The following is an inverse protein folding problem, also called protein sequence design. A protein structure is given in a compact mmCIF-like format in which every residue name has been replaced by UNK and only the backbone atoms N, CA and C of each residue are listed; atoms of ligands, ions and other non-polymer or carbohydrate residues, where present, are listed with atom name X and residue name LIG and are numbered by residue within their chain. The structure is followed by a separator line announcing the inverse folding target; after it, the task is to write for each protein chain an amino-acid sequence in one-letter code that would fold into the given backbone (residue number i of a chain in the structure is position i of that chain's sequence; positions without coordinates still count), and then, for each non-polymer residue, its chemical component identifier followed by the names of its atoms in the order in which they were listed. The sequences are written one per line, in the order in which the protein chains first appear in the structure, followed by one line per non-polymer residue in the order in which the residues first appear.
data_IF_590558407272
#
_entry.id   IF_590558407272
#
_cell.length_a   1.000
_cell.length_b   1.000
_cell.length_c   1.000
_cell.angle_alpha   90.00
_cell.angle_beta   90.00
_cell.angle_gamma   90.00
#
_symmetry.space_group_name_H-M   'P 1'
#
loop_
_entity.id
_entity.type
_entity.pdbx_description
1 polymer ?
#
# COMPACT_ATOMS: atom_id res chain seq x y z
N UNK A 1 -45.98 6.37 -11.91
CA UNK A 1 -46.26 7.59 -10.62
C UNK A 1 -44.88 8.20 -10.17
N UNK A 2 -44.95 7.29 -9.19
CA UNK A 2 -43.61 7.45 -8.07
C UNK A 2 -42.27 7.80 -8.96
N UNK A 3 -41.82 6.95 -9.90
CA UNK A 3 -40.82 6.96 -10.65
C UNK A 3 -40.32 8.41 -11.28
N UNK A 4 -41.27 8.74 -12.43
CA UNK A 4 -41.37 9.92 -12.73
C UNK A 4 -41.81 11.40 -11.93
N UNK A 5 -42.05 11.07 -11.12
CA UNK A 5 -41.72 12.58 -10.08
C UNK A 5 -40.48 12.62 -9.43
N UNK A 6 -40.10 11.57 -9.14
CA UNK A 6 -38.50 11.72 -8.79
C UNK A 6 -37.41 11.91 -9.80
N UNK A 7 -37.73 11.53 -11.13
CA UNK A 7 -37.23 12.16 -12.19
C UNK A 7 -37.33 13.67 -12.61
N UNK A 8 -37.99 14.09 -12.21
CA UNK A 8 -38.74 16.01 -12.47
C UNK A 8 -37.77 16.49 -11.06
N UNK A 9 -38.22 16.09 -9.63
CA UNK A 9 -37.62 16.49 -8.80
C UNK A 9 -35.71 16.34 -8.57
N UNK A 10 -35.30 15.39 -9.59
CA UNK A 10 -33.63 15.22 -9.59
C UNK A 10 -33.77 16.44 -11.04
N UNK A 11 -34.02 16.45 -11.83
CA UNK A 11 -33.77 17.80 -12.50
C UNK A 11 -33.76 19.17 -12.24
N UNK A 12 -34.93 19.53 -10.97
CA UNK A 12 -35.07 20.60 -10.92
C UNK A 12 -33.45 20.90 -9.55
N UNK A 13 -33.45 19.87 -9.08
CA UNK A 13 -32.20 19.97 -8.01
C UNK A 13 -31.02 20.07 -8.85
N UNK A 14 -30.80 19.39 -9.91
CA UNK A 14 -29.55 19.51 -11.05
C UNK A 14 -29.19 21.19 -11.46
N UNK A 15 -30.83 21.69 -11.77
CA UNK A 15 -30.45 23.18 -12.29
C UNK A 15 -30.33 23.85 -11.49
N UNK A 16 -30.60 23.93 -10.36
CA UNK A 16 -30.23 25.05 -9.25
C UNK A 16 -28.53 24.57 -8.83
N UNK A 17 -27.82 23.02 -9.04
CA UNK A 17 -26.64 23.22 -8.85
C UNK A 17 -25.67 24.05 -9.80
N UNK A 18 -26.15 23.41 -10.99
CA UNK A 18 -26.00 24.24 -12.04
C UNK A 18 -25.61 25.77 -12.15
N UNK A 19 -26.80 26.23 -11.57
CA UNK A 19 -27.08 27.68 -11.36
C UNK A 19 -26.17 28.05 -9.93
N UNK A 20 -25.85 27.23 -9.10
CA UNK A 20 -24.90 27.82 -8.44
C UNK A 20 -23.18 27.30 -8.47
N UNK A 21 -22.53 26.60 -9.90
CA UNK A 21 -21.86 26.51 -10.48
C UNK A 21 -21.38 27.81 -11.19
N UNK A 22 -22.21 28.06 -11.69
CA UNK A 22 -22.08 29.68 -12.53
C UNK A 22 -21.90 30.73 -11.77
N UNK A 23 -22.61 30.30 -10.58
CA UNK A 23 -22.28 31.66 -9.28
C UNK A 23 -20.60 31.36 -9.05
N UNK A 24 -20.35 30.27 -8.57
CA UNK A 24 -19.31 30.19 -8.20
C UNK A 24 -17.96 30.64 -9.36
N UNK A 25 -18.33 30.26 -10.23
CA UNK A 25 -17.28 30.77 -11.51
C UNK A 25 -17.28 31.83 -11.80
N UNK A 26 -18.12 33.26 -11.69
CA UNK A 26 -18.27 34.46 -11.41
C UNK A 26 -17.48 34.68 -10.71
N UNK A 27 -17.69 34.98 -9.28
CA UNK A 27 -16.80 35.17 -8.48
C UNK A 27 -15.13 34.68 -8.36
N UNK A 28 -14.73 33.44 -8.79
CA UNK A 28 -13.44 33.05 -9.01
C UNK A 28 -13.30 33.92 -10.12
N UNK A 29 -13.94 34.27 -11.49
CA UNK A 29 -13.56 34.94 -12.39
C UNK A 29 -13.10 37.04 -11.97
N UNK A 30 -14.21 37.09 -11.10
CA UNK A 30 -14.19 38.10 -10.24
C UNK A 30 -12.69 38.60 -9.60
N UNK A 31 -12.33 37.77 -8.71
CA UNK A 31 -11.40 37.56 -8.08
C UNK A 31 -9.69 37.22 -8.86
N UNK A 32 -10.33 37.23 -10.03
CA UNK A 32 -8.56 37.11 -10.89
C UNK A 32 -8.47 38.16 -11.45
N UNK A 33 -9.93 39.25 -11.52
CA UNK A 33 -9.72 40.36 -12.85
C UNK A 33 -8.67 41.08 -12.11
N UNK A 34 -7.83 42.00 -12.94
CA UNK A 34 -6.71 42.63 -12.98
C UNK A 34 -6.86 43.91 -12.27
N UNK A 35 -8.29 44.42 -12.00
CA UNK A 35 -8.95 45.34 -11.04
C UNK A 35 -8.77 44.98 -9.20
N UNK A 36 -8.63 43.58 -9.10
CA UNK A 36 -8.53 43.28 -7.46
C UNK A 36 -7.03 43.61 -6.96
N UNK A 37 -6.44 43.62 -7.18
CA UNK A 37 -4.97 44.04 -7.06
C UNK A 37 -4.09 44.76 -5.57
N UNK A 38 -4.52 44.88 -4.62
CA UNK A 38 -4.29 45.65 -3.61
C UNK A 38 -4.86 45.06 -2.01
N UNK A 39 -6.07 44.44 -1.80
CA UNK A 39 -6.53 44.25 -0.33
C UNK A 39 -7.93 43.54 -0.40
N UNK A 40 -8.05 42.20 -0.40
CA UNK A 40 -9.07 41.17 -0.53
C UNK A 40 -9.57 40.20 -1.66
N UNK A 41 -8.41 39.48 -2.07
CA UNK A 41 -9.14 38.69 -2.81
C UNK A 41 -9.17 37.16 -2.31
N UNK A 42 -8.62 36.94 -1.11
CA UNK A 42 -8.74 35.82 -0.45
C UNK A 42 -9.93 34.93 -0.13
N UNK A 43 -10.39 36.31 0.77
CA UNK A 43 -12.10 35.76 0.94
C UNK A 43 -12.96 35.38 -0.07
N UNK A 44 -13.48 36.27 -1.13
CA UNK A 44 -13.72 36.08 -2.20
C UNK A 44 -13.68 34.24 -2.84
N UNK A 45 -12.50 33.71 -2.92
CA UNK A 45 -12.31 32.64 -3.68
C UNK A 45 -12.52 31.44 -2.36
N UNK A 46 -12.66 31.92 -0.77
CA UNK A 46 -13.10 31.02 0.14
C UNK A 46 -14.47 30.84 -0.02
N UNK A 47 -15.40 31.76 -0.23
CA UNK A 47 -16.67 32.19 -0.41
C UNK A 47 -16.90 30.72 -1.61
N UNK A 48 -16.26 31.31 -2.89
CA UNK A 48 -16.83 30.33 -4.20
C UNK A 48 -16.35 29.37 -3.68
N UNK A 49 -15.71 28.34 -2.91
CA UNK A 49 -15.16 27.13 -2.46
C UNK A 49 -16.28 26.41 -1.69
N UNK A 50 -17.03 27.45 -1.08
CA UNK A 50 -18.29 26.58 -0.22
C UNK A 50 -19.45 26.57 -1.35
N UNK A 51 -19.75 27.43 -2.20
CA UNK A 51 -20.81 27.81 -3.01
C UNK A 51 -20.39 25.77 -4.04
N UNK A 52 -19.03 25.84 -4.76
CA UNK A 52 -18.91 24.37 -5.14
C UNK A 52 -19.07 23.38 -4.33
N UNK A 53 -18.41 23.33 -2.82
CA UNK A 53 -19.20 22.47 -2.22
C UNK A 53 -20.48 22.12 -2.17
N UNK A 54 -21.33 23.38 -2.00
CA UNK A 54 -22.42 23.11 -1.52
C UNK A 54 -23.49 22.56 -3.45
N UNK A 55 -22.64 22.98 -4.37
CA UNK A 55 -23.48 22.60 -5.76
C UNK A 55 -22.88 20.84 -5.79
N UNK A 56 -21.97 20.84 -5.02
CA UNK A 56 -21.20 19.11 -5.40
C UNK A 56 -22.28 18.24 -4.47
N UNK A 57 -22.76 18.61 -3.23
CA UNK A 57 -23.70 18.26 -2.61
C UNK A 57 -24.82 17.73 -2.83
N UNK A 58 -25.58 19.15 -3.90
CA UNK A 58 -26.96 18.74 -4.60
C UNK A 58 -26.62 17.91 -5.58
N UNK A 59 -25.60 17.80 -6.26
CA UNK A 59 -25.38 16.85 -7.26
C UNK A 59 -25.39 15.56 -7.44
N UNK A 60 -24.55 15.21 -5.72
CA UNK A 60 -24.85 13.86 -4.83
C UNK A 60 -26.06 13.45 -4.63
N UNK A 61 -27.38 14.26 -4.54
CA UNK A 61 -28.74 13.93 -4.15
C UNK A 61 -29.18 14.23 -5.43
N UNK A 62 -29.08 14.71 -6.40
CA UNK A 62 -29.79 14.25 -7.97
C UNK A 62 -28.73 12.65 -8.24
N UNK A 63 -28.31 12.06 -7.81
CA UNK A 63 -26.94 11.60 -8.20
C UNK A 63 -26.37 11.08 -9.44
N UNK A 64 -26.15 12.71 -9.65
CA UNK A 64 -25.09 12.98 -10.81
C UNK A 64 -23.64 13.02 -10.32
N UNK A 65 -23.26 11.72 -10.40
CA UNK A 65 -21.87 11.42 -9.61
C UNK A 65 -20.36 12.10 -10.28
N UNK A 66 -20.44 11.88 -11.72
CA UNK A 66 -19.77 12.30 -12.44
C UNK A 66 -19.38 14.32 -12.47
N UNK A 67 -20.84 15.01 -12.00
CA UNK A 67 -20.30 16.02 -12.42
C UNK A 67 -20.55 16.71 -10.83
N UNK A 68 -20.68 15.81 -9.65
CA UNK A 68 -20.51 16.02 -8.24
C UNK A 68 -18.91 16.08 -8.15
N UNK A 69 -18.18 15.11 -8.59
CA UNK A 69 -16.65 14.94 -8.99
C UNK A 69 -16.26 16.08 -9.29
N UNK A 70 -16.60 16.53 -10.38
CA UNK A 70 -15.68 17.84 -11.27
C UNK A 70 -15.88 18.91 -10.14
N UNK A 71 -17.42 19.28 -9.36
CA UNK A 71 -17.25 20.50 -8.64
C UNK A 71 -16.26 20.55 -7.54
N UNK A 72 -16.14 19.23 -7.14
CA UNK A 72 -15.56 18.80 -5.52
C UNK A 72 -13.88 19.17 -6.72
N UNK A 73 -13.67 18.75 -7.64
CA UNK A 73 -12.27 18.81 -7.87
C UNK A 73 -12.09 20.30 -7.93
N UNK A 74 -12.29 21.24 -8.57
CA UNK A 74 -12.76 22.80 -8.74
C UNK A 74 -12.95 23.44 -7.40
N UNK A 75 -13.41 22.84 -6.39
CA UNK A 75 -13.30 23.10 -5.24
C UNK A 75 -11.89 23.17 -4.37
N UNK A 76 -11.65 22.13 -4.87
CA UNK A 76 -10.31 21.72 -4.57
C UNK A 76 -9.07 22.39 -4.77
N UNK A 77 -8.97 22.48 -6.18
CA UNK A 77 -8.11 23.32 -6.44
C UNK A 77 -8.13 24.96 -6.57
N UNK A 78 -9.53 25.50 -6.00
CA UNK A 78 -9.46 26.83 -5.21
C UNK A 78 -8.92 26.63 -4.04
N UNK A 79 -9.05 25.87 -2.99
CA UNK A 79 -8.81 25.53 -1.92
C UNK A 79 -6.89 25.51 -1.79
N UNK A 80 -6.40 25.04 -2.86
CA UNK A 80 -4.77 24.80 -3.09
C UNK A 80 -4.55 26.48 -3.36
N UNK A 81 -5.19 27.12 -3.92
CA UNK A 81 -5.02 28.61 -4.26
C UNK A 81 -4.90 29.05 -3.13
N UNK A 82 -5.39 28.94 -2.43
CA UNK A 82 -5.40 29.51 -0.85
C UNK A 82 -4.98 29.09 0.17
N UNK A 83 -4.03 28.27 -0.04
CA UNK A 83 -2.93 27.43 0.99
C UNK A 83 -3.53 26.77 1.54
N UNK A 84 -4.86 26.44 2.17
CA UNK A 84 -5.38 25.30 2.85
C UNK A 84 -5.01 23.78 1.84
N UNK A 85 -4.20 23.62 2.20
CA UNK A 85 -3.83 22.16 1.98
C UNK A 85 -4.82 20.94 2.86
N UNK A 86 -5.15 20.98 3.58
CA UNK A 86 -5.87 19.97 4.68
C UNK A 86 -7.09 20.11 3.55
N UNK A 87 -7.83 20.90 3.58
CA UNK A 87 -9.25 20.96 3.18
C UNK A 87 -9.42 20.87 1.30
N UNK A 88 -8.58 21.58 0.92
CA UNK A 88 -7.93 20.55 -0.65
C UNK A 88 -8.31 19.57 -0.49
N UNK A 89 -7.40 18.23 0.65
CA UNK A 89 -6.98 17.31 0.47
C UNK A 89 -8.52 16.24 0.97
N UNK A 90 -9.15 17.19 1.57
CA UNK A 90 -10.19 16.45 2.33
C UNK A 90 -11.70 16.09 0.73
N UNK A 91 -11.52 17.49 0.13
CA UNK A 91 -12.39 17.55 -0.77
C UNK A 91 -12.12 16.78 -1.94
N UNK A 92 -10.86 16.80 -2.53
CA UNK A 92 -10.58 15.03 -3.49
C UNK A 92 -10.62 14.27 -3.00
N UNK A 93 -10.97 13.90 -1.60
CA UNK A 93 -11.27 12.64 -1.05
C UNK A 93 -12.88 12.28 -1.22
N UNK A 94 -13.67 13.67 -1.33
CA UNK A 94 -15.22 13.68 -1.19
C UNK A 94 -15.59 13.65 -3.15
N UNK A 95 -13.98 13.99 -3.84
CA UNK A 95 -14.28 14.01 -4.96
C UNK A 95 -13.87 12.64 -5.62
N UNK A 96 -13.26 11.83 -4.95
CA UNK A 96 -13.01 10.36 -5.35
C UNK A 96 -14.17 9.32 -4.87
N UNK A 97 -14.69 9.73 -3.38
CA UNK A 97 -15.93 9.04 -3.50
C UNK A 97 -17.27 8.93 -3.81
N UNK A 98 -17.00 9.81 -4.85
CA UNK A 98 -18.43 10.44 -5.66
C UNK A 98 -17.85 9.68 -7.32
N UNK A 99 -16.93 9.64 -7.36
CA UNK A 99 -16.29 9.52 -8.61
C UNK A 99 -16.25 7.35 -8.62
N UNK A 100 -15.84 7.03 -7.52
CA UNK A 100 -15.97 5.84 -7.80
C UNK A 100 -17.13 4.96 -7.82
N UNK A 101 -18.05 5.75 -8.32
CA UNK A 101 -19.63 4.89 -8.41
C UNK A 101 -20.00 5.49 -10.21
N UNK A 102 -19.26 6.28 -10.43
CA UNK A 102 -19.49 7.21 -11.81
C UNK A 102 -17.95 6.13 -12.87
N UNK A 103 -16.76 6.89 -12.30
CA UNK A 103 -15.91 7.01 -13.60
C UNK A 103 -14.53 6.55 -12.52
N UNK A 104 -13.96 4.90 -12.41
CA UNK A 104 -13.03 4.40 -11.53
C UNK A 104 -11.77 5.12 -11.83
N UNK A 105 -11.10 5.65 -13.23
CA UNK A 105 -10.17 6.12 -13.33
C UNK A 105 -9.61 7.47 -12.66
N UNK A 106 -11.03 8.91 -13.26
CA UNK A 106 -10.84 9.63 -12.29
C UNK A 106 -10.83 10.07 -11.04
N UNK A 107 -11.67 8.50 -10.31
CA UNK A 107 -11.53 8.44 -8.89
C UNK A 107 -9.93 8.39 -7.95
N UNK A 108 -9.05 6.91 -8.68
CA UNK A 108 -7.61 7.08 -8.41
C UNK A 108 -6.76 8.13 -8.83
N UNK A 109 -6.72 9.36 -9.73
CA UNK A 109 -6.45 10.30 -10.12
C UNK A 109 -6.38 11.17 -8.64
N UNK A 110 -8.30 11.64 -8.25
CA UNK A 110 -8.12 12.37 -7.40
C UNK A 110 -7.73 11.80 -5.84
N UNK A 111 -7.92 10.33 -5.60
CA UNK A 111 -7.52 9.98 -4.53
C UNK A 111 -5.33 10.09 -4.71
N UNK A 112 -4.61 10.11 -5.63
CA UNK A 112 -3.89 10.08 -5.73
C UNK A 112 -3.34 11.39 -5.83
N UNK A 113 -3.90 12.46 -6.24
CA UNK A 113 -3.74 14.21 -5.73
C UNK A 113 -3.96 14.28 -4.35
N UNK A 114 -4.74 13.55 -3.26
CA UNK A 114 -4.95 13.75 -2.22
C UNK A 114 -3.90 13.13 -1.12
N UNK A 115 -3.67 12.02 -1.95
CA UNK A 115 -2.09 11.51 -1.31
C UNK A 115 -1.06 12.12 -1.43
N UNK A 116 -0.95 12.70 -2.25
CA UNK A 116 0.53 13.83 -2.62
C UNK A 116 0.37 15.24 -1.36
N UNK A 117 -1.00 15.48 -1.20
CA UNK A 117 -1.22 16.52 -0.62
C UNK A 117 -0.85 15.83 1.04
N UNK A 118 -1.39 15.10 1.62
CA UNK A 118 -1.18 14.02 2.79
C UNK A 118 0.56 13.87 2.90
N UNK A 119 1.19 13.61 2.18
CA UNK A 119 2.31 13.11 1.75
C UNK A 119 3.24 14.71 2.01
N UNK A 120 3.02 15.28 1.78
CA UNK A 120 3.97 16.81 1.40
C UNK A 120 3.62 17.58 2.35
N UNK A 121 1.97 17.53 3.33
CA UNK A 121 2.05 18.28 4.88
C UNK A 121 3.00 17.43 5.17
N UNK A 122 3.20 15.95 5.58
CA UNK A 122 4.45 15.25 6.02
C UNK A 122 5.59 15.69 6.09
N UNK A 123 5.93 15.47 5.07
CA UNK A 123 7.81 15.82 4.73
C UNK A 123 7.91 17.46 5.04
N UNK A 124 6.90 18.27 5.10
CA UNK A 124 6.67 19.55 5.82
C UNK A 124 7.01 19.73 7.38
N UNK A 125 6.75 18.85 7.94
CA UNK A 125 6.70 18.80 9.52
C UNK A 125 7.89 17.94 9.56
N UNK A 126 8.49 16.69 9.20
CA UNK A 126 9.76 16.19 9.53
C UNK A 126 10.94 16.87 9.27
N UNK A 127 10.95 18.27 8.84
CA UNK A 127 12.43 18.74 8.95
C UNK A 127 12.11 20.45 8.72
N UNK A 128 12.34 21.03 10.64
CA UNK A 128 13.28 22.19 9.90
C UNK A 128 14.72 22.24 10.06
N UNK A 129 15.38 21.06 9.62
CA UNK A 129 16.73 21.24 9.99
C UNK A 129 17.67 20.32 8.65
N UNK A 130 17.42 20.08 7.52
CA UNK A 130 18.12 19.74 6.55
C UNK A 130 17.96 20.47 5.48
N UNK A 131 18.98 21.58 5.28
CA UNK A 131 19.20 22.19 4.38
C UNK A 131 20.26 21.38 3.48
N UNK A 132 19.80 20.37 2.30
CA UNK A 132 20.69 20.15 1.50
C UNK A 132 19.81 19.92 0.01
N UNK A 133 19.77 20.94 -0.51
CA UNK A 133 19.65 21.13 -2.32
C UNK A 133 19.65 22.33 -2.69
N UNK A 134 20.72 22.48 -3.08
CA UNK A 134 20.79 23.83 -3.53
C UNK A 134 19.99 24.58 -4.65
N UNK A 135 18.83 25.78 -4.80
CA UNK A 135 18.28 26.03 -5.87
C UNK A 135 19.44 27.49 -6.36
N UNK A 136 20.14 27.06 -7.73
CA UNK A 136 21.01 28.14 -8.34
C UNK A 136 19.38 28.35 -9.58
N UNK A 137 19.25 29.78 -9.19
CA UNK A 137 18.53 30.79 -10.31
C UNK A 137 16.57 30.59 -9.56
N UNK A 138 16.50 32.03 -8.73
CA UNK A 138 15.78 32.68 -8.89
C UNK A 138 15.86 33.92 -8.06
N UNK A 139 16.24 34.84 -8.57
CA UNK A 139 16.34 36.27 -7.45
C UNK A 139 15.04 36.75 -7.31
N UNK A 140 14.35 37.19 -6.12
CA UNK A 140 13.58 38.29 -5.69
C UNK A 140 12.97 37.51 -4.79
N UNK A 141 13.13 37.19 -3.98
CA UNK A 141 12.42 36.95 -2.52
C UNK A 141 12.42 38.31 -1.65
N UNK A 142 11.08 38.84 -1.39
CA UNK A 142 10.92 40.28 -0.45
C UNK A 142 9.73 39.45 0.61
N UNK A 143 10.80 39.89 1.89
CA UNK A 143 9.98 39.52 2.89
C UNK A 143 9.09 40.40 3.44
N UNK A 144 8.34 39.47 4.02
CA UNK A 144 7.14 40.40 5.26
C UNK A 144 6.39 39.41 5.70
N UNK A 145 6.58 39.37 7.16
CA UNK A 145 6.08 38.82 8.00
C UNK A 145 4.61 38.80 8.52
N UNK A 146 3.72 37.87 8.90
CA UNK A 146 3.03 37.94 10.23
C UNK A 146 1.94 36.38 10.07
N UNK A 147 2.26 35.90 10.84
CA UNK A 147 0.89 35.14 11.00
C UNK A 147 1.57 33.51 12.24
N UNK A 148 0.76 33.19 13.50
CA UNK A 148 1.17 32.79 14.62
C UNK A 148 1.49 31.43 14.10
N UNK A 149 2.67 31.04 15.17
CA UNK A 149 3.09 29.88 15.65
C UNK A 149 2.33 29.25 16.57
N UNK A 150 1.30 28.00 16.00
CA UNK A 150 0.39 27.39 16.65
C UNK A 150 -0.55 26.73 16.34
N UNK A 151 0.13 25.38 15.89
CA UNK A 151 -0.61 23.96 15.63
C UNK A 151 0.78 23.18 15.72
N UNK A 152 1.33 22.47 16.29
CA UNK A 152 2.27 21.06 16.13
C UNK A 152 1.44 20.21 16.80
N UNK A 153 0.40 20.09 15.72
CA UNK A 153 -0.35 19.02 15.70
C UNK A 153 0.41 17.67 15.68
N UNK A 154 0.43 16.70 16.58
CA UNK A 154 0.88 15.56 16.66
C UNK A 154 0.91 14.48 15.59
N UNK A 155 2.14 14.60 14.59
CA UNK A 155 1.89 13.70 13.69
C UNK A 155 1.95 12.48 13.51
N UNK A 156 1.17 11.81 14.71
CA UNK A 156 0.86 10.15 14.55
C UNK A 156 -0.74 10.43 14.38
N UNK A 157 -0.85 9.47 13.30
CA UNK A 157 -1.91 9.71 12.50
C UNK A 157 -2.18 9.64 11.10
N UNK A 158 -1.28 10.79 10.34
CA UNK A 158 -1.32 11.46 9.34
C UNK A 158 -0.93 10.67 7.89
N UNK A 159 0.21 9.61 8.63
CA UNK A 159 0.23 9.11 7.53
C UNK A 159 -0.65 7.42 7.37
N UNK A 160 -1.27 7.50 8.69
CA UNK A 160 -2.96 6.31 8.65
C UNK A 160 -3.60 7.15 7.72
N UNK A 161 -3.68 8.18 7.23
CA UNK A 161 -4.86 8.56 6.19
C UNK A 161 -4.41 8.18 5.26
N UNK A 162 -3.18 8.79 4.45
CA UNK A 162 -2.37 8.72 3.43
C UNK A 162 -2.47 7.07 3.08
N UNK A 163 -2.29 6.05 4.03
CA UNK A 163 -2.26 4.48 3.85
C UNK A 163 -3.69 4.16 3.50
N UNK A 164 -4.86 4.27 4.14
CA UNK A 164 -6.04 4.49 3.79
C UNK A 164 -6.26 4.50 2.71
N UNK A 165 -5.75 5.81 1.95
CA UNK A 165 -6.33 6.00 0.41
C UNK A 165 -5.73 5.37 -0.72
N UNK A 166 -4.47 4.65 -0.21
CA UNK A 166 -3.45 3.53 -0.86
C UNK A 166 -4.39 2.19 -0.66
N UNK A 167 -4.91 1.95 0.08
CA UNK A 167 -5.54 0.60 0.37
C UNK A 167 -7.04 0.83 -0.93
N UNK A 168 -7.33 2.43 -0.05
CA UNK A 168 -8.65 2.52 -1.16
C UNK A 168 -8.57 2.27 -2.96
N UNK A 169 -7.57 3.05 -3.38
CA UNK A 169 -6.97 3.19 -4.98
C UNK A 169 -6.94 1.19 -5.36
N UNK A 170 -5.72 0.63 -4.17
CA UNK A 170 -5.81 -0.70 -4.71
C UNK A 170 -7.40 -1.57 -4.36
N UNK A 171 -7.75 -1.75 -3.71
CA UNK A 171 -9.03 -1.65 -3.79
C UNK A 171 -9.73 -1.35 -4.88
N UNK A 172 -9.69 -0.11 -5.75
CA UNK A 172 -10.36 -0.02 -6.87
C UNK A 172 -10.17 -0.39 -7.99
N UNK A 173 -8.41 -0.59 -8.16
CA UNK A 173 -7.41 -1.47 -9.01
C UNK A 173 -7.99 -3.09 -9.28
N UNK A 174 -8.68 -3.42 -7.66
CA UNK A 174 -8.85 -5.03 -7.87
C UNK A 174 -9.97 -5.17 -8.30
N UNK A 175 -11.34 -4.30 -7.97
CA UNK A 175 -12.60 -4.53 -8.65
C UNK A 175 -13.07 -4.07 -9.84
N UNK A 176 -12.69 -2.75 -10.24
CA UNK A 176 -13.17 -2.02 -11.90
C UNK A 176 -12.17 -2.26 -12.65
N UNK A 177 -10.98 -2.74 -12.51
CA UNK A 177 -9.59 -2.13 -13.47
C UNK A 177 -9.30 -4.09 -13.60
N UNK A 178 -9.01 -4.79 -12.59
CA UNK A 178 -8.08 -6.07 -12.79
C UNK A 178 -6.67 -6.06 -12.52
N UNK A 179 -6.24 -5.08 -12.50
CA UNK A 179 -4.88 -4.52 -12.65
C UNK A 179 -4.04 -4.98 -11.47
N UNK A 180 -3.86 -6.23 -11.31
CA UNK A 180 -3.35 -7.14 -10.26
C UNK A 180 -1.84 -6.24 -9.99
N UNK A 181 -1.05 -5.67 -10.70
CA UNK A 181 0.14 -5.74 -11.20
C UNK A 181 0.38 -4.07 -10.25
N UNK A 182 -0.64 -3.27 -10.46
CA UNK A 182 -0.30 -1.67 -9.79
C UNK A 182 -1.39 -1.88 -8.66
N UNK A 183 -1.87 -2.65 -8.53
CA UNK A 183 -2.82 -3.04 -6.84
C UNK A 183 -1.28 -3.19 -5.89
N UNK A 184 -0.72 -4.30 -6.32
CA UNK A 184 0.23 -4.81 -5.62
C UNK A 184 0.99 -3.49 -4.89
N UNK A 185 1.78 -2.46 -5.91
CA UNK A 185 2.67 -1.90 -5.78
C UNK A 185 2.03 -0.62 -4.43
N UNK A 186 0.81 -0.61 -4.55
CA UNK A 186 -0.47 0.35 -3.94
C UNK A 186 -0.25 -0.38 -2.37
N UNK A 187 -0.50 -1.93 -2.34
CA UNK A 187 -0.67 -1.96 -1.35
C UNK A 187 0.58 -2.14 -0.47
N UNK A 188 1.60 -2.71 -1.19
CA UNK A 188 3.16 -2.24 -0.75
C UNK A 188 3.56 -0.89 -0.28
N UNK A 189 3.34 0.28 -0.75
CA UNK A 189 3.33 1.53 -0.21
C UNK A 189 2.35 1.43 0.95
N UNK A 190 1.19 1.35 1.02
CA UNK A 190 0.61 1.16 2.11
C UNK A 190 1.02 0.71 3.17
N UNK A 191 1.33 -0.46 3.24
CA UNK A 191 2.42 -1.45 4.18
C UNK A 191 3.48 -0.46 4.81
N UNK A 192 4.28 -0.08 3.83
CA UNK A 192 5.35 0.71 4.33
C UNK A 192 4.85 1.27 5.26
N UNK A 193 4.09 3.23 4.32
CA UNK A 193 3.39 3.59 5.74
C UNK A 193 3.13 3.04 6.84
N UNK A 194 2.13 2.17 7.19
CA UNK A 194 1.70 1.70 8.38
C UNK A 194 3.12 0.81 9.17
N UNK A 195 4.26 0.20 8.64
CA UNK A 195 5.19 -0.25 9.03
C UNK A 195 6.27 0.72 9.87
N UNK A 196 5.87 2.06 9.24
CA UNK A 196 6.54 3.14 9.50
C UNK A 196 5.68 4.17 11.07
N UNK A 197 4.51 4.05 11.00
CA UNK A 197 3.77 4.38 12.05
C UNK A 197 3.79 3.68 13.09
N UNK A 198 4.26 2.16 12.89
CA UNK A 198 4.44 0.91 14.08
C UNK A 198 2.97 0.37 14.32
N UNK A 199 2.30 0.51 13.00
CA UNK A 199 0.57 -0.06 13.35
C UNK A 199 0.71 -1.38 12.49
N UNK A 200 1.61 -2.53 12.98
CA UNK A 200 1.69 -3.70 12.98
C UNK A 200 0.52 -4.93 12.29
N UNK A 201 -0.25 -4.23 12.84
CA UNK A 201 -1.94 -4.91 12.52
C UNK A 201 -2.36 -4.83 11.10
N UNK A 202 -2.38 -3.50 10.75
CA UNK A 202 -2.54 -3.11 9.67
C UNK A 202 -1.49 -2.52 8.36
N UNK A 203 -0.40 -3.22 8.78
CA UNK A 203 0.52 -3.43 7.77
C UNK A 203 0.02 -4.69 7.19
N UNK A 204 0.63 -5.88 8.67
CA UNK A 204 0.23 -7.30 7.98
C UNK A 204 -1.24 -7.22 6.94
N UNK A 205 -2.46 -6.29 7.04
CA UNK A 205 -3.21 -7.10 6.45
C UNK A 205 -3.07 -6.46 4.91
N UNK A 206 -1.88 -5.32 4.68
CA UNK A 206 -1.97 -4.85 3.42
C UNK A 206 -0.64 -6.30 3.42
N UNK A 207 0.57 -6.44 4.00
CA UNK A 207 1.56 -7.53 3.22
C UNK A 207 0.30 -9.10 2.87
N UNK A 208 -0.74 -9.23 3.60
CA UNK A 208 -1.40 -10.54 2.93
C UNK A 208 -2.01 -10.67 2.05
N UNK A 209 -2.53 -9.19 1.53
CA UNK A 209 -3.08 -8.88 0.62
C UNK A 209 -1.87 -9.19 -1.13
N UNK A 210 -0.79 -8.14 -0.76
CA UNK A 210 0.14 -8.66 -1.59
C UNK A 210 0.85 -9.49 -1.79
N UNK A 211 0.88 -10.82 -0.76
CA UNK A 211 1.39 -12.36 -0.91
C UNK A 211 0.15 -12.88 -1.54
N UNK A 212 -1.34 -12.79 -1.37
CA UNK A 212 -2.30 -13.29 -2.26
C UNK A 212 -1.89 -12.94 -3.42
N UNK A 213 -1.71 -11.55 -4.12
CA UNK A 213 -1.70 -11.31 -5.33
C UNK A 213 -0.88 -11.89 -6.22
N UNK A 214 0.56 -11.60 -5.72
CA UNK A 214 2.16 -12.07 -5.94
C UNK A 214 2.05 -13.85 -6.40
N UNK A 215 1.39 -14.79 -5.50
CA UNK A 215 0.62 -16.09 -5.64
C UNK A 215 0.04 -16.00 -6.75
N UNK A 216 -1.04 -14.99 -7.13
CA UNK A 216 -1.72 -15.34 -8.61
C UNK A 216 -0.93 -14.69 -9.60
N UNK A 217 0.18 -13.82 -9.69
CA UNK A 217 0.62 -13.54 -10.79
C UNK A 217 2.34 -14.39 -10.62
N UNK A 218 2.29 -15.74 -10.32
CA UNK A 218 3.79 -16.49 -9.62
C UNK A 218 4.87 -16.23 -9.36
N UNK A 219 5.12 -14.67 -8.75
CA UNK A 219 5.98 -14.28 -7.71
C UNK A 219 5.95 -14.96 -6.95
N UNK A 220 5.99 -16.21 -6.84
CA UNK A 220 5.78 -17.23 -5.45
C UNK A 220 7.18 -16.85 -4.53
N UNK A 221 8.31 -16.89 -5.26
CA UNK A 221 9.94 -16.36 -3.84
C UNK A 221 9.21 -15.03 -3.68
N UNK A 222 8.56 -14.32 -3.88
CA UNK A 222 8.30 -12.62 -3.06
C UNK A 222 7.03 -13.25 -2.03
N UNK A 223 5.44 -13.73 -2.40
CA UNK A 223 5.22 -13.92 -1.29
C UNK A 223 5.74 -14.90 -0.46
N UNK A 224 6.15 -16.33 -0.18
CA UNK A 224 7.05 -16.52 0.79
C UNK A 224 7.20 -15.77 1.84
N UNK A 225 8.36 -14.57 1.45
CA UNK A 225 9.06 -13.85 1.84
C UNK A 225 8.36 -13.03 2.65
N UNK A 226 6.75 -12.50 2.43
CA UNK A 226 6.06 -11.53 2.52
C UNK A 226 5.24 -12.63 4.16
N UNK A 227 4.71 -14.37 3.79
CA UNK A 227 4.19 -14.46 4.50
C UNK A 227 5.12 -14.98 5.68
N UNK A 228 5.67 -15.48 5.77
CA UNK A 228 7.39 -15.53 6.60
C UNK A 228 7.52 -14.26 7.94
N UNK A 229 7.59 -13.29 6.64
CA UNK A 229 7.77 -11.80 7.79
C UNK A 229 6.53 -11.62 8.50
N UNK A 230 5.24 -12.04 8.03
CA UNK A 230 3.64 -11.89 8.75
C UNK A 230 4.07 -12.71 9.86
N UNK A 231 3.98 -14.06 9.15
CA UNK A 231 3.87 -15.20 10.38
C UNK A 231 5.50 -15.15 11.69
N UNK A 232 6.77 -14.75 11.13
CA UNK A 232 7.63 -14.03 12.24
C UNK A 232 7.58 -13.41 13.11
N UNK A 233 6.19 -12.56 12.82
CA UNK A 233 6.11 -11.13 13.48
C UNK A 233 6.85 -9.73 13.00
N UNK A 234 7.47 -9.99 12.06
CA UNK A 234 7.88 -8.26 11.43
C UNK A 234 10.05 -8.95 11.54
N UNK A 235 10.58 -9.81 12.24
CA UNK A 235 11.62 -9.88 12.12
C UNK A 235 12.14 -10.53 10.40
N UNK A 236 13.11 -9.49 10.07
CA UNK A 236 13.84 -9.67 8.71
C UNK A 236 14.83 -11.23 8.85
N UNK A 237 13.73 -11.91 7.69
CA UNK A 237 15.17 -13.04 7.61
C UNK A 237 15.75 -12.68 6.85
N UNK A 238 17.52 -12.92 7.39
CA UNK A 238 18.91 -12.97 6.36
C UNK A 238 18.24 -12.97 5.26
N UNK A 239 18.90 -12.71 4.01
CA UNK A 239 18.48 -13.44 2.74
C UNK A 239 19.22 -14.71 2.63
N UNK A 240 18.39 -15.87 2.49
CA UNK A 240 19.17 -17.18 2.22
C UNK A 240 19.28 -17.06 0.42
N UNK A 241 20.91 -16.87 0.48
CA UNK A 241 21.54 -16.68 -1.03
C UNK A 241 21.32 -17.64 -1.66
N UNK A 242 21.40 -17.22 -3.32
CA UNK A 242 21.09 -18.36 -4.63
C UNK A 242 20.99 -17.05 -5.63
N UNK A 243 22.26 -16.99 -6.64
CA UNK A 243 22.40 -15.50 -7.45
C UNK A 243 21.30 -15.37 -8.68
N UNK A 244 21.17 -14.55 -9.18
CA UNK A 244 22.41 -13.49 -9.78
C UNK A 244 21.65 -12.25 -10.22
N UNK A 245 22.20 -11.03 -9.82
CA UNK A 245 22.24 -9.96 -10.24
C UNK A 245 23.78 -9.18 -10.30
N UNK A 246 23.51 -8.23 -11.59
CA UNK A 246 25.18 -7.93 -11.62
C UNK A 246 25.43 -6.35 -10.90
N UNK A 247 27.18 -6.28 -10.55
CA UNK A 247 26.74 -4.77 -9.42
C UNK A 247 26.83 -3.82 -10.37
N UNK A 248 26.29 -2.87 -9.51
CA UNK A 248 26.12 -1.28 -9.90
C UNK A 248 27.76 -0.71 -9.87
N UNK A 249 28.17 -0.48 -11.00
CA UNK A 249 29.31 0.19 -10.40
C UNK A 249 29.41 1.82 -10.22
N UNK A 250 29.65 1.76 -9.49
CA UNK A 250 30.37 3.38 -9.00
C UNK A 250 29.79 4.37 -9.42
N UNK A 251 29.04 5.45 -8.46
CA UNK A 251 29.39 7.01 -8.58
C UNK A 251 30.69 7.34 -9.07
N UNK A 252 31.38 7.89 -9.56
CA UNK A 252 32.57 8.10 -10.01
C UNK A 252 32.31 10.03 -9.12
N UNK A 253 33.07 10.09 -8.66
CA UNK A 253 33.30 11.60 -8.17
C UNK A 253 35.13 11.95 -8.37
N UNK A 254 35.79 12.90 -9.08
CA UNK A 254 36.65 13.30 -9.54
C UNK A 254 38.02 13.47 -8.36
N UNK A 255 39.01 12.88 -8.22
CA UNK A 255 40.28 13.15 -6.93
C UNK A 255 40.62 13.81 -7.53
N UNK A 256 41.00 15.08 -6.76
CA UNK A 256 41.90 16.06 -6.68
C UNK A 256 43.29 16.26 -5.61
N UNK A 257 44.61 15.46 -6.43
CA UNK A 257 45.76 15.08 -5.46
C UNK A 257 45.82 15.79 -3.95
N UNK A 258 46.17 15.24 -3.30
CA UNK A 258 47.86 15.54 -2.62
C UNK A 258 48.24 14.10 -2.04
N UNK A 259 49.56 13.51 -1.63
CA UNK A 259 49.97 12.69 -1.62
C UNK A 259 50.06 12.05 0.04
N UNK A 260 50.27 10.63 -0.11
CA UNK A 260 50.54 9.65 1.14
C UNK A 260 52.21 10.62 1.58
N UNK A 261 52.19 10.38 2.88
CA UNK A 261 52.81 10.37 4.17
C UNK A 261 52.81 10.63 5.61
N UNK A 262 52.34 9.41 5.66
CA UNK A 262 52.47 8.78 7.32
C UNK A 262 51.07 7.80 7.95
N UNK A 263 52.18 6.33 7.69
CA UNK A 263 50.98 4.95 7.30
C UNK A 263 51.88 4.74 8.98
N UNK A 264 50.75 4.04 10.27
CA UNK A 264 50.80 3.19 10.89
C UNK A 264 51.00 3.99 12.38
N UNK A 265 50.84 3.60 13.11
CA UNK A 265 49.73 2.19 13.90
C UNK A 265 48.50 2.39 14.83
N UNK A 266 47.35 2.98 14.41
CA UNK A 266 46.12 2.25 15.54
C UNK A 266 44.79 1.85 14.61
N UNK A 267 45.26 0.86 14.04
CA UNK A 267 44.18 0.19 13.10
C UNK A 267 43.81 -1.19 13.21
N UNK A 268 44.49 -2.06 14.40
CA UNK A 268 44.37 -3.27 14.58
C UNK A 268 43.21 -3.68 16.16
N UNK A 269 42.61 -3.09 16.60
CA UNK A 269 41.68 -3.09 17.51
C UNK A 269 40.18 -3.01 17.29
N UNK A 270 39.75 -2.58 16.06
CA UNK A 270 38.22 -2.23 15.58
C UNK A 270 37.77 -3.46 14.36
N UNK A 271 38.50 -4.55 14.04
CA UNK A 271 38.34 -5.75 13.09
C UNK A 271 37.81 -6.42 14.46
N UNK A 272 37.25 -6.54 14.91
CA UNK A 272 36.96 -7.40 16.08
C UNK A 272 35.34 -6.85 16.79
N UNK A 273 34.52 -6.39 16.02
CA UNK A 273 32.87 -5.73 15.86
C UNK A 273 32.51 -6.03 14.95
N UNK A 274 32.75 -7.02 13.79
CA UNK A 274 31.77 -7.57 13.06
C UNK A 274 31.22 -9.04 13.07
N UNK A 275 31.45 -9.48 15.00
CA UNK A 275 30.71 -10.62 14.76
C UNK A 275 29.97 -10.22 16.04
N UNK A 276 28.89 -9.70 16.17
CA UNK A 276 27.99 -9.14 17.51
C UNK A 276 26.56 -8.41 16.56
N UNK A 277 26.03 -8.79 15.38
CA UNK A 277 24.36 -8.49 14.96
C UNK A 277 24.07 -9.41 15.13
N UNK A 278 24.19 -11.09 15.91
CA UNK A 278 23.33 -11.89 15.34
C UNK A 278 22.50 -11.75 17.02
N UNK A 279 22.75 -11.44 18.23
CA UNK A 279 22.18 -10.87 19.39
C UNK A 279 21.51 -9.92 19.73
N UNK A 280 20.76 -9.09 18.81
CA UNK A 280 19.84 -7.81 18.48
C UNK A 280 18.79 -8.32 18.11
N UNK A 281 18.75 -9.55 17.00
CA UNK A 281 17.13 -10.11 16.17
C UNK A 281 16.71 -11.07 16.80
N UNK A 282 17.20 -11.51 18.31
CA UNK A 282 16.67 -12.89 18.99
C UNK A 282 15.75 -11.99 20.06
N UNK A 283 16.46 -10.82 20.31
CA UNK A 283 15.04 -10.14 21.50
C UNK A 283 13.65 -9.23 20.82
N UNK A 284 13.52 -8.87 19.71
CA UNK A 284 12.35 -8.59 18.93
C UNK A 284 11.43 -9.17 18.73
N UNK A 285 12.16 -10.46 18.62
CA UNK A 285 11.24 -11.90 18.15
C UNK A 285 10.54 -12.67 19.37
N UNK A 286 10.62 -12.14 20.46
CA UNK A 286 9.58 -12.97 21.78
C UNK A 286 8.86 -11.96 22.20
N UNK A 287 8.88 -10.65 21.70
CA UNK A 287 7.45 -9.61 22.08
C UNK A 287 6.28 -9.58 21.22
N UNK A 288 6.75 -10.25 19.94
CA UNK A 288 5.58 -10.11 19.17
C UNK A 288 4.87 -11.98 19.14
N UNK A 289 5.39 -12.65 19.74
CA UNK A 289 5.12 -14.02 19.89
C UNK A 289 4.09 -14.00 20.80
N UNK A 290 3.51 -13.13 21.67
CA UNK A 290 2.93 -13.70 23.07
C UNK A 290 1.33 -13.18 22.86
N UNK A 291 1.03 -12.46 21.64
CA UNK A 291 -0.58 -12.28 21.49
C UNK A 291 -1.42 -13.75 21.01
N UNK A 292 -1.87 -14.14 22.32
CA UNK A 292 -2.67 -15.10 21.37
C UNK A 292 -3.36 -15.39 20.51
N UNK A 293 -4.28 -14.26 19.76
CA UNK A 293 -4.88 -14.60 18.59
C UNK A 293 -4.02 -14.66 17.38
N UNK A 294 -2.64 -14.44 17.22
CA UNK A 294 -1.63 -14.16 16.23
C UNK A 294 -1.55 -15.63 15.98
N UNK A 295 -1.50 -16.47 16.77
CA UNK A 295 -1.04 -17.51 16.70
C UNK A 295 -1.84 -18.45 16.46
N UNK A 296 -3.28 -18.39 16.02
CA UNK A 296 -4.13 -19.20 15.36
C UNK A 296 -3.81 -19.31 13.88
N UNK A 297 -3.47 -17.51 13.80
CA UNK A 297 -3.62 -16.91 12.24
C UNK A 297 -1.65 -17.45 11.33
N UNK A 298 -1.03 -17.41 12.26
CA UNK A 298 0.18 -17.67 11.86
C UNK A 298 0.13 -19.34 11.40
N UNK A 299 -0.88 -20.09 12.00
CA UNK A 299 -0.75 -21.38 11.39
C UNK A 299 -1.22 -21.56 9.64
N UNK A 300 -2.08 -20.35 9.23
CA UNK A 300 -2.83 -20.92 8.26
C UNK A 300 -1.55 -19.63 7.04
N UNK A 301 -1.22 -18.93 7.50
CA UNK A 301 0.38 -17.62 6.81
C UNK A 301 1.50 -18.67 6.27
N UNK A 302 2.15 -19.75 7.19
CA UNK A 302 3.14 -21.25 7.20
C UNK A 302 2.54 -21.81 6.58
N UNK A 303 1.33 -22.14 6.03
CA UNK A 303 0.33 -23.24 5.43
C UNK A 303 0.77 -22.53 3.95
N UNK A 304 0.27 -21.30 3.65
CA UNK A 304 0.16 -20.48 2.12
C UNK A 304 1.55 -20.44 2.10
N UNK A 305 2.42 -20.44 2.81
CA UNK A 305 4.17 -19.99 2.49
C UNK A 305 4.68 -21.59 2.47
N UNK A 306 4.04 -22.57 2.83
CA UNK A 306 4.58 -23.75 2.23
C UNK A 306 4.22 -24.21 0.60
N UNK A 307 2.90 -24.08 0.77
CA UNK A 307 2.16 -23.88 -0.69
C UNK A 307 2.84 -22.98 -1.19
N UNK A 308 3.04 -21.98 -1.11
CA UNK A 308 3.75 -20.93 -2.40
C UNK A 308 5.77 -21.86 -2.95
N UNK A 309 6.20 -22.34 -1.38
CA UNK A 309 7.55 -23.14 -2.02
C UNK A 309 7.45 -24.66 -2.79
N UNK A 310 6.47 -24.75 -2.39
CA UNK A 310 6.08 -26.45 -3.04
C UNK A 310 5.73 -26.06 -4.34
N UNK A 311 4.85 -25.05 -4.67
CA UNK A 311 4.63 -24.19 -6.27
C UNK A 311 6.00 -24.22 -6.92
N UNK A 312 7.36 -24.29 -6.12
CA UNK A 312 8.63 -23.60 -7.14
C UNK A 312 9.22 -25.36 -6.79
N UNK A 313 9.52 -25.61 -5.78
CA UNK A 313 10.13 -26.79 -5.59
C UNK A 313 10.29 -28.07 -4.41
N UNK A 314 9.84 -29.02 -4.50
CA UNK A 314 9.71 -29.81 -4.06
C UNK A 314 10.42 -30.16 -2.45
N UNK A 315 11.54 -29.75 -2.33
CA UNK A 315 12.99 -29.44 -1.72
C UNK A 315 13.23 -28.88 -0.97
N UNK A 316 12.09 -27.69 -1.22
CA UNK A 316 11.87 -26.05 -0.50
C UNK A 316 10.94 -26.32 0.39
N UNK A 317 10.07 -26.76 -0.20
CA UNK A 317 8.57 -27.58 0.76
C UNK A 317 8.96 -28.30 1.67
N UNK A 318 9.53 -29.33 1.72
CA UNK A 318 10.09 -30.33 2.73
C UNK A 318 10.95 -29.68 3.53
N UNK A 319 11.93 -28.88 3.03
CA UNK A 319 12.82 -28.08 4.39
C UNK A 319 11.88 -26.93 4.82
N UNK A 320 10.84 -26.50 4.47
CA UNK A 320 9.84 -25.31 4.93
C UNK A 320 8.73 -25.97 6.04
N UNK A 321 8.43 -27.02 6.10
CA UNK A 321 7.75 -27.67 6.92
C UNK A 321 8.36 -28.16 7.95
N UNK A 322 10.11 -28.78 7.51
CA UNK A 322 10.69 -29.50 9.03
C UNK A 322 11.24 -28.22 9.91
N UNK A 323 11.55 -26.89 9.24
CA UNK A 323 11.47 -25.55 9.90
C UNK A 323 10.32 -25.30 11.12
N UNK A 324 9.15 -25.44 10.14
CA UNK A 324 7.65 -24.97 10.44
C UNK A 324 7.37 -25.90 11.97
N UNK A 325 7.85 -27.29 12.05
CA UNK A 325 7.97 -28.07 13.14
C UNK A 325 9.07 -27.54 14.33
N UNK A 326 9.89 -27.77 14.04
CA UNK A 326 10.78 -26.85 14.89
C UNK A 326 10.59 -25.69 15.84
N UNK A 327 9.88 -24.73 14.56
CA UNK A 327 9.58 -23.28 15.48
C UNK A 327 8.03 -23.91 16.25
N UNK A 328 7.63 -24.72 15.94
CA UNK A 328 6.34 -24.71 16.46
C UNK A 328 5.78 -25.87 16.36
N UNK A 329 6.53 -26.68 18.26
CA UNK A 329 5.60 -28.16 18.34
C UNK A 329 4.11 -28.47 18.10
N UNK A 330 3.33 -27.47 18.72
CA UNK A 330 2.26 -27.26 18.71
C UNK A 330 1.52 -27.50 17.02
N UNK A 331 2.49 -26.96 16.26
CA UNK A 331 2.17 -27.02 14.24
C UNK A 331 1.99 -28.87 13.63
N UNK A 332 2.91 -29.35 14.70
CA UNK A 332 3.12 -30.90 14.30
C UNK A 332 1.77 -31.53 14.27
N UNK A 333 0.83 -31.15 15.65
CA UNK A 333 0.10 -32.00 15.39
C UNK A 333 -1.69 -30.88 14.70
N UNK A 334 -0.94 -29.82 14.02
CA UNK A 334 -2.39 -29.48 13.28
C UNK A 334 -2.71 -30.20 11.69
N UNK A 335 -3.93 -29.84 11.19
CA UNK A 335 -4.23 -30.76 9.87
C UNK A 335 -3.40 -30.12 8.76
N UNK A 336 -3.16 -28.74 8.60
CA UNK A 336 -2.59 -28.42 8.00
C UNK A 336 -0.91 -29.02 7.27
N UNK A 337 -0.79 -29.40 8.55
CA UNK A 337 0.96 -30.07 8.96
C UNK A 337 0.39 -31.42 7.75
N UNK A 338 -0.38 -32.46 8.61
CA UNK A 338 -0.79 -33.58 8.05
C UNK A 338 -1.38 -33.68 6.38
N UNK A 339 -1.75 -32.39 6.35
CA UNK A 339 -1.87 -32.02 4.85
C UNK A 339 -0.65 -32.26 4.01
N UNK A 340 -0.23 -31.46 4.25
CA UNK A 340 1.45 -30.76 3.98
C UNK A 340 1.94 -31.97 3.75
N UNK A 341 2.42 -32.83 4.66
CA UNK A 341 2.94 -34.10 4.55
C UNK A 341 2.15 -35.21 3.31
N UNK A 342 1.17 -35.33 4.02
CA UNK A 342 0.36 -36.51 2.65
C UNK A 342 0.38 -35.83 1.15
N UNK A 343 0.52 -34.39 0.97
CA UNK A 343 0.84 -33.80 -0.35
C UNK A 343 2.28 -34.12 -0.74
N UNK A 344 3.53 -33.74 0.40
CA UNK A 344 4.46 -34.00 -0.06
C UNK A 344 4.86 -35.92 -0.46
N UNK A 345 4.36 -36.59 0.54
CA UNK A 345 4.98 -38.03 -0.07
C UNK A 345 3.84 -38.60 -1.29
N UNK A 346 2.33 -37.94 -1.63
CA UNK A 346 2.02 -38.07 -2.62
C UNK A 346 2.36 -37.82 -4.05
N UNK A 347 3.51 -36.46 -3.77
CA UNK A 347 4.30 -35.98 -5.29
C UNK A 347 5.62 -36.82 -4.91
N UNK A 348 5.93 -37.62 -4.58
CA UNK A 348 7.41 -38.20 -4.10
C UNK A 348 6.70 -39.34 -5.21
N UNK A 349 5.83 -39.73 -4.68
CA UNK A 349 5.23 -41.52 -5.30
C UNK A 349 4.65 -41.28 -6.91
N UNK A 350 4.48 -39.39 -7.08
CA UNK A 350 3.79 -39.12 -8.14
C UNK A 350 2.68 -39.94 -9.02
N UNK A 351 1.67 -40.03 -7.71
CA UNK A 351 0.26 -40.35 -7.80
C UNK A 351 -0.79 -39.69 -8.09
N UNK A 352 -1.12 -39.27 -8.71
CA UNK A 352 -2.18 -38.45 -8.90
C UNK A 352 -3.51 -38.76 -7.55
N UNK A 353 -3.67 -39.80 -7.74
CA UNK A 353 -5.10 -40.28 -7.23
C UNK A 353 -4.62 -40.35 -5.39
N UNK A 354 -3.82 -40.63 -5.28
CA UNK A 354 -3.22 -40.27 -3.65
C UNK A 354 -3.59 -38.93 -2.98
N UNK A 355 -2.99 -37.93 -4.05
CA UNK A 355 -2.87 -36.20 -3.73
C UNK A 355 -4.20 -36.21 -4.30
N UNK A 356 -5.70 -36.48 -5.18
CA UNK A 356 -7.14 -35.96 -4.86
C UNK A 356 -7.34 -36.51 -3.69
N UNK A 357 -7.42 -37.64 -3.28
CA UNK A 357 -7.81 -38.28 -2.04
C UNK A 357 -7.31 -37.22 -0.82
N UNK A 358 -6.13 -37.01 -0.57
CA UNK A 358 -5.80 -36.98 0.54
C UNK A 358 -6.41 -35.02 0.24
N UNK A 359 -6.65 -34.21 -0.76
CA UNK A 359 -7.44 -33.20 -0.77
C UNK A 359 -9.05 -33.06 -1.00
N UNK A 360 -9.64 -34.38 -1.26
CA UNK A 360 -10.85 -34.60 -0.86
C UNK A 360 -10.78 -35.03 1.04
N UNK A 361 -10.38 -35.53 1.44
CA UNK A 361 -10.42 -35.60 2.74
C UNK A 361 -10.19 -34.79 3.94
N UNK A 362 -9.54 -33.66 3.14
CA UNK A 362 -9.11 -32.09 3.87
C UNK A 362 -10.51 -31.49 3.77
N UNK A 363 -11.28 -30.95 2.44
CA UNK A 363 -12.00 -30.25 2.03
C UNK A 363 -13.46 -31.23 2.63
N UNK A 364 -13.58 -31.83 2.86
CA UNK A 364 -14.80 -33.02 4.11
C UNK A 364 -14.47 -32.33 5.11
N UNK A 365 -13.38 -32.19 5.71
CA UNK A 365 -13.31 -31.29 6.99
C UNK A 365 -12.93 -29.84 7.41
N UNK A 366 -11.69 -29.11 6.68
CA UNK A 366 -12.05 -27.96 6.48
C UNK A 366 -11.98 -27.64 4.96
N UNK A 367 -13.37 -26.76 4.44
CA UNK A 367 -13.91 -25.80 3.52
C UNK A 367 -12.86 -24.95 2.38
N UNK A 368 -12.24 -25.74 1.74
CA UNK A 368 -11.16 -25.21 0.26
C UNK A 368 -11.58 -23.50 0.41
N UNK A 369 -10.96 -23.02 0.64
CA UNK A 369 -11.17 -21.24 0.06
C UNK A 369 -10.91 -21.14 -1.81
N UNK A 370 -10.86 -20.15 -2.32
CA UNK A 370 -10.39 -19.91 -3.76
C UNK A 370 -9.02 -20.27 -4.28
N UNK A 371 -8.09 -19.24 -3.10
CA UNK A 371 -7.02 -19.11 -3.57
C UNK A 371 -6.79 -20.64 -3.04
N UNK A 372 -6.52 -21.06 -1.99
CA UNK A 372 -6.21 -22.70 -2.02
C UNK A 372 -6.48 -23.74 -2.54
N UNK A 373 -7.67 -23.54 -3.56
CA UNK A 373 -7.92 -24.30 -4.59
C UNK A 373 -7.24 -24.46 -5.98
N UNK A 374 -6.88 -22.97 -6.07
CA UNK A 374 -5.97 -22.48 -7.52
C UNK A 374 -4.68 -23.14 -7.32
N UNK A 375 -4.31 -22.93 -6.18
CA UNK A 375 -2.27 -23.28 -5.47
C UNK A 375 -2.21 -25.11 -5.47
N UNK A 376 -3.40 -25.30 -5.19
CA UNK A 376 -3.78 -27.10 -4.94
C UNK A 376 -3.77 -27.35 -6.46
N UNK A 377 -5.00 -26.57 -7.51
CA UNK A 377 -4.41 -27.00 -8.75
C UNK A 377 -3.24 -27.25 -9.78
N UNK A 378 -2.64 -25.98 -9.51
CA UNK A 378 -1.27 -25.38 -9.95
C UNK A 378 -0.25 -26.67 -9.51
N UNK A 379 -0.27 -27.35 -8.59
CA UNK A 379 0.20 -27.98 -8.41
C UNK A 379 0.10 -29.51 -8.90
N UNK A 380 -1.29 -29.84 -8.70
CA UNK A 380 -1.76 -30.70 -9.55
C UNK A 380 -0.94 -31.17 -10.97
N UNK A 381 -1.40 -30.07 -11.75
CA UNK A 381 -1.17 -30.19 -12.66
C UNK A 381 0.74 -30.21 -13.50
N UNK A 382 1.78 -30.10 -12.14
CA UNK A 382 2.97 -30.29 -12.07
C UNK A 382 3.06 -31.52 -12.48
N UNK A 383 2.42 -31.96 -11.38
CA UNK A 383 2.43 -33.46 -11.44
C UNK A 383 1.79 -34.45 -12.83
N UNK A 384 1.31 -33.79 -12.92
CA UNK A 384 0.03 -34.66 -14.61
C UNK A 384 0.74 -33.62 -15.86
N UNK A 385 2.04 -33.20 -15.72
CA UNK A 385 2.79 -32.67 -16.77
C UNK A 385 3.95 -33.57 -16.81
N UNK A 386 4.22 -33.93 -15.81
CA UNK A 386 5.52 -35.44 -16.14
C UNK A 386 4.84 -36.54 -16.44
N UNK A 387 3.57 -36.71 -16.44
CA UNK A 387 3.33 -37.88 -17.03
C UNK A 387 3.28 -37.71 -18.86
N UNK A 388 2.47 -37.09 -19.02
CA UNK A 388 2.44 -36.61 -20.38
C UNK A 388 3.99 -36.42 -21.30
N UNK A 389 4.35 -36.08 -21.15
CA UNK A 389 6.05 -36.16 -21.54
C UNK A 389 6.76 -37.70 -21.41
N UNK A 390 6.36 -38.70 -21.01
CA UNK A 390 6.76 -39.87 -20.99
C UNK A 390 6.06 -40.67 -21.84
N UNK A 391 5.11 -40.31 -22.57
CA UNK A 391 4.21 -41.24 -23.56
C UNK A 391 4.46 -41.30 -25.06
#
# INVERSE_FOLDING_TARGET
MSTFAAAMDNSGKEAEAMALLAEAERKVKNSQSFFSGLFGGSSKIEEACEIYARAANMFKMAKNWSAAGNAFCQAAQLHLQLQSKHDAATCFVDAGNAFKKADPQEAINCLMRAIEIYTDMVRVTACPVCPVASPTILPQLRLSSSGPESRRETGKGRFTIAAKHHISIAEIYETELVDIEKAIAHYEQSADYYKGEESNSSANKCLLKVAGYAAQLEEYQKAVDIYEQVGAGGAPSPPLGGGTAPPPLACRAPLGNKPRSQLAPKCLAVTLVLWLPACSCLQVGTNAMDSPLLKYSAKDYFFKAALCHFCIDMLNAKLAVQKYEELFPAFSDSRECKLMKKLLEAHEEQNVDSYTEAVKEYDAISRLDQWLTTMLLRVKKTIQGDEEDLR
#
